data_IF_182526935099
#
_entry.id   IF_182526935099
#
_cell.length_a   1.000
_cell.length_b   1.000
_cell.length_c   1.000
_cell.angle_alpha   90.00
_cell.angle_beta   90.00
_cell.angle_gamma   90.00
#
_symmetry.space_group_name_H-M   'P 1'
#
loop_
_entity.id
_entity.type
_entity.pdbx_description
1 polymer ?
#
# COMPACT_ATOMS: atom_id res chain seq x y z
N UNK A 1 20.87 25.34 21.93
CA UNK A 1 20.84 24.73 20.29
C UNK A 1 21.71 25.77 19.49
N UNK A 2 21.93 25.79 18.65
CA UNK A 2 22.85 26.46 18.10
C UNK A 2 21.54 26.73 16.71
N UNK A 3 21.51 28.39 16.05
CA UNK A 3 20.59 28.27 15.28
C UNK A 3 20.82 27.47 13.88
N UNK A 4 21.90 27.32 13.37
CA UNK A 4 22.24 26.20 12.62
C UNK A 4 21.30 23.86 13.22
N UNK A 5 21.47 23.69 14.40
CA UNK A 5 21.10 22.89 14.62
C UNK A 5 19.52 22.81 14.15
N UNK A 6 18.73 23.85 15.49
CA UNK A 6 17.47 24.47 14.71
C UNK A 6 17.15 24.27 13.69
N UNK A 7 17.86 24.94 11.99
CA UNK A 7 17.51 24.84 10.89
C UNK A 7 17.22 23.61 10.64
N UNK A 8 18.35 22.50 10.86
CA UNK A 8 18.60 21.11 10.24
C UNK A 8 17.54 20.01 11.33
N UNK A 9 17.25 20.60 12.50
CA UNK A 9 15.94 19.98 13.13
C UNK A 9 14.85 20.20 12.33
N UNK A 10 14.43 21.56 12.36
CA UNK A 10 13.34 21.73 11.01
C UNK A 10 13.40 20.96 9.74
N UNK A 11 14.35 21.02 8.93
CA UNK A 11 14.45 20.35 7.86
C UNK A 11 14.51 18.58 7.95
N UNK A 12 14.78 18.13 8.83
CA UNK A 12 14.37 16.66 9.49
C UNK A 12 13.17 16.74 9.74
N UNK A 13 12.18 17.26 10.26
CA UNK A 13 11.36 17.04 10.86
C UNK A 13 9.93 17.51 9.33
N UNK A 14 10.47 18.36 8.79
CA UNK A 14 9.80 18.38 7.39
C UNK A 14 9.88 16.85 6.73
N UNK A 15 11.56 16.82 6.51
CA UNK A 15 11.75 15.39 5.77
C UNK A 15 10.92 14.20 6.37
N UNK A 16 10.60 13.96 6.76
CA UNK A 16 9.88 13.03 8.05
C UNK A 16 8.69 12.90 7.71
N UNK A 17 8.41 13.99 8.19
CA UNK A 17 6.81 14.61 8.05
C UNK A 17 6.10 13.85 6.59
N UNK A 18 7.08 13.85 5.31
CA UNK A 18 6.74 13.61 4.21
C UNK A 18 6.67 12.25 3.75
N UNK A 19 7.01 11.29 5.08
CA UNK A 19 6.91 9.83 4.88
C UNK A 19 5.71 9.13 5.68
N UNK A 20 4.97 9.96 6.09
CA UNK A 20 3.24 9.95 6.82
C UNK A 20 2.87 9.77 5.26
N UNK A 21 2.40 8.49 4.49
CA UNK A 21 1.41 8.41 3.23
C UNK A 21 -0.05 8.00 4.01
N UNK A 22 -0.91 8.59 3.25
CA UNK A 22 -2.38 8.28 3.41
C UNK A 22 -2.71 7.62 2.27
N UNK A 23 -3.07 6.08 3.62
CA UNK A 23 -3.85 5.21 2.52
C UNK A 23 -5.35 5.17 2.45
N UNK A 24 -6.00 4.62 1.27
CA UNK A 24 -7.84 5.01 1.66
C UNK A 24 -7.97 3.60 2.28
N UNK A 25 -9.18 3.15 2.58
CA UNK A 25 -9.78 2.63 3.59
C UNK A 25 -10.10 1.22 2.84
N UNK A 26 -9.91 1.50 1.34
CA UNK A 26 -10.35 0.44 -0.04
C UNK A 26 -8.82 0.32 -0.46
N UNK A 27 -8.33 0.51 0.08
CA UNK A 27 -6.73 0.28 -0.32
C UNK A 27 -5.69 -0.58 0.64
N UNK A 28 -4.85 -1.52 -0.09
CA UNK A 28 -4.43 -2.48 0.65
C UNK A 28 -2.49 -1.98 0.70
N UNK A 29 -2.03 -2.03 1.63
CA UNK A 29 -0.47 -0.88 1.57
C UNK A 29 0.64 -1.89 1.47
N UNK A 30 1.09 -2.38 0.62
CA UNK A 30 2.11 -2.57 0.22
C UNK A 30 3.47 -2.13 0.76
N UNK A 31 4.03 -2.38 2.20
CA UNK A 31 5.27 -1.59 2.06
C UNK A 31 6.47 -2.45 2.35
N UNK A 32 8.09 -2.42 2.07
CA UNK A 32 9.00 -2.85 2.45
C UNK A 32 9.98 -2.42 3.60
N UNK A 33 10.33 -3.90 3.77
CA UNK A 33 11.13 -3.48 5.39
C UNK A 33 11.92 -4.40 5.33
N UNK A 34 13.22 -3.83 4.78
CA UNK A 34 14.61 -4.85 4.72
C UNK A 34 15.15 -5.72 3.57
N UNK A 35 14.33 -6.42 3.48
CA UNK A 35 14.16 -8.16 2.49
C UNK A 35 13.06 -8.51 2.08
N UNK A 36 12.27 -8.14 3.42
CA UNK A 36 11.16 -8.94 3.10
C UNK A 36 9.81 -7.63 2.71
N UNK A 37 8.31 -8.05 2.32
CA UNK A 37 6.98 -7.27 1.94
C UNK A 37 5.84 -7.55 3.60
N UNK A 38 5.71 -6.65 3.71
CA UNK A 38 4.55 -6.42 4.59
C UNK A 38 3.19 -5.93 3.62
N UNK A 39 2.19 -6.70 4.20
CA UNK A 39 1.00 -5.91 3.84
C UNK A 39 -0.34 -5.23 4.91
N UNK A 40 -0.30 -3.55 5.02
CA UNK A 40 -1.28 -3.32 5.84
C UNK A 40 -2.09 -2.68 5.07
N UNK A 41 -3.55 -3.93 6.20
CA UNK A 41 -4.77 -3.82 5.44
C UNK A 41 -5.34 -2.76 6.86
N UNK A 42 -4.87 -2.38 7.83
CA UNK A 42 -5.41 -1.75 9.06
C UNK A 42 -4.45 -1.18 9.97
N UNK A 43 -4.89 -0.46 10.77
CA UNK A 43 -3.71 0.07 11.69
C UNK A 43 -2.43 1.27 11.30
N UNK A 44 -3.17 2.30 10.47
CA UNK A 44 -1.71 3.45 10.77
C UNK A 44 -1.87 4.00 11.91
N UNK A 45 -0.59 4.71 11.80
CA UNK A 45 -0.94 5.81 13.27
C UNK A 45 -1.75 6.49 13.46
N UNK A 46 -2.87 6.86 12.45
CA UNK A 46 -4.26 7.39 12.56
C UNK A 46 -5.34 6.73 11.92
N UNK A 47 -6.44 6.09 12.43
CA UNK A 47 -7.01 5.93 10.78
C UNK A 47 -8.66 6.38 11.34
N UNK A 48 -9.60 6.49 10.08
CA UNK A 48 -10.85 6.58 10.05
C UNK A 48 -11.59 5.77 9.15
N UNK A 49 -12.55 6.40 8.50
CA UNK A 49 -13.28 5.90 8.00
C UNK A 49 -12.74 5.84 6.42
N UNK A 50 -12.38 7.43 6.75
CA UNK A 50 -11.90 7.15 4.81
C UNK A 50 -10.63 6.88 4.65
N UNK A 51 -9.79 6.17 5.68
CA UNK A 51 -8.54 5.54 5.36
C UNK A 51 -7.72 5.99 6.65
N UNK A 52 -6.62 5.83 6.56
CA UNK A 52 -5.50 5.73 7.29
C UNK A 52 -3.97 6.27 7.05
N UNK A 53 -3.36 6.87 8.00
CA UNK A 53 -2.00 7.64 7.66
C UNK A 53 -1.37 6.61 8.40
N UNK A 54 0.00 6.49 6.93
CA UNK A 54 1.10 5.46 7.73
C UNK A 54 2.31 5.74 7.41
N UNK A 55 3.36 4.99 8.62
CA UNK A 55 4.84 5.84 8.30
C UNK A 55 5.54 5.20 7.43
N UNK A 56 6.11 5.10 5.93
CA UNK A 56 6.87 4.87 4.96
C UNK A 56 8.50 4.94 5.46
N UNK A 57 9.33 3.80 5.14
CA UNK A 57 10.50 4.07 5.76
C UNK A 57 11.29 5.30 5.17
N UNK A 58 11.94 6.11 6.03
CA UNK A 58 12.40 7.49 5.74
C UNK A 58 13.97 7.35 4.64
N UNK A 59 14.76 6.23 4.68
CA UNK A 59 15.82 6.27 3.50
C UNK A 59 15.37 6.64 2.07
N UNK A 60 15.38 7.56 1.52
CA UNK A 60 15.28 6.62 0.13
C UNK A 60 15.52 5.78 -0.33
N UNK A 61 14.61 4.73 -0.97
CA UNK A 61 14.44 3.75 -1.73
C UNK A 61 14.70 2.25 -1.49
N UNK A 62 15.08 2.72 0.09
CA UNK A 62 15.34 1.23 1.02
C UNK A 62 14.05 0.90 2.03
N UNK A 63 12.94 1.82 1.55
CA UNK A 63 11.68 1.99 1.80
C UNK A 63 10.91 1.73 0.15
N UNK A 64 9.81 0.88 -0.12
CA UNK A 64 9.39 1.02 -0.72
C UNK A 64 7.58 0.83 -0.59
N UNK A 65 6.55 1.84 -1.31
CA UNK A 65 5.14 1.52 -0.69
C UNK A 65 4.34 1.16 -2.17
N UNK A 66 3.92 0.15 -2.10
CA UNK A 66 2.48 0.25 -3.17
C UNK A 66 1.02 -0.01 -2.49
N UNK A 67 0.40 1.31 -3.19
CA UNK A 67 -1.16 1.00 -3.23
C UNK A 67 -2.20 0.69 -3.56
N UNK A 68 -2.75 -0.87 -3.42
CA UNK A 68 -3.19 -1.40 -4.59
C UNK A 68 -4.49 -1.27 -3.87
N UNK A 69 -6.01 -0.96 -4.58
CA UNK A 69 -7.54 -0.99 -4.20
C UNK A 69 -7.66 -2.60 -4.57
N UNK A 70 -8.85 -2.86 -3.44
CA UNK A 70 -9.19 -3.93 -3.24
C UNK A 70 -11.21 -4.37 -4.04
N UNK A 71 -11.32 -3.16 -4.84
CA UNK A 71 -12.42 -3.31 -5.55
C UNK A 71 -12.11 -2.60 -6.16
N UNK A 72 -13.17 -2.91 -7.61
CA UNK A 72 -12.83 -1.59 -8.60
C UNK A 72 -13.62 -0.61 -8.44
N UNK A 73 -13.51 0.54 -8.92
CA UNK A 73 -14.34 2.08 -8.53
C UNK A 73 -15.81 1.56 -8.77
N UNK A 74 -16.55 1.41 -8.50
CA UNK A 74 -18.13 0.79 -8.53
C UNK A 74 -18.84 2.49 -8.08
N UNK A 75 -19.66 2.76 -8.93
CA UNK A 75 -20.30 4.01 -8.82
C UNK A 75 -19.96 5.36 -9.24
N UNK A 76 -19.62 5.60 -10.29
CA UNK A 76 -20.31 6.70 -11.02
C UNK A 76 -19.30 7.37 -11.68
N UNK A 77 -19.26 6.61 -12.94
CA UNK A 77 -18.80 7.28 -14.37
C UNK A 77 -19.16 6.22 -15.71
N UNK A 78 -20.19 6.46 -16.58
CA UNK A 78 -20.56 5.55 -17.51
C UNK A 78 -19.27 5.43 -18.33
N UNK A 79 -18.37 4.58 -18.10
CA UNK A 79 -17.25 4.60 -18.89
C UNK A 79 -17.06 3.20 -19.30
N UNK A 80 -17.53 2.86 -20.27
CA UNK A 80 -17.44 1.26 -20.82
C UNK A 80 -15.78 0.49 -20.44
N UNK A 81 -15.28 1.03 -19.76
CA UNK A 81 -13.93 0.54 -19.77
C UNK A 81 -13.91 -0.74 -18.93
N UNK A 82 -13.48 -1.53 -20.12
CA UNK A 82 -13.21 -3.20 -19.95
C UNK A 82 -12.35 -3.34 -18.58
N UNK A 83 -13.76 -4.03 -17.46
CA UNK A 83 -13.04 -4.54 -16.27
C UNK A 83 -11.87 -5.60 -16.72
N UNK A 84 -10.79 -5.25 -16.21
CA UNK A 84 -10.08 -6.73 -16.06
C UNK A 84 -10.30 -7.35 -15.36
N UNK A 85 -10.66 -8.58 -16.53
CA UNK A 85 -11.11 -10.25 -16.18
C UNK A 85 -10.05 -10.32 -14.78
N UNK A 86 -10.80 -11.49 -13.96
CA UNK A 86 -10.54 -11.99 -12.85
C UNK A 86 -8.89 -12.08 -13.34
N UNK A 87 -9.18 -13.35 -14.18
CA UNK A 87 -7.80 -14.06 -14.41
C UNK A 87 -6.54 -12.61 -14.46
N UNK A 88 -6.53 -11.51 -15.54
CA UNK A 88 -6.00 -10.96 -15.43
C UNK A 88 -5.20 -9.81 -13.84
N UNK A 89 -6.43 -9.72 -13.24
CA UNK A 89 -6.26 -8.96 -11.62
C UNK A 89 -5.55 -10.27 -10.84
N UNK A 90 -5.62 -11.34 -10.99
CA UNK A 90 -4.84 -12.77 -10.73
C UNK A 90 -3.68 -12.91 -11.21
N UNK A 91 -3.32 -12.11 -12.53
CA UNK A 91 -2.11 -12.98 -12.80
C UNK A 91 -0.66 -12.65 -12.10
N UNK A 92 -0.32 -13.36 -11.47
CA UNK A 92 1.26 -13.02 -10.92
C UNK A 92 2.37 -12.69 -11.89
N UNK A 93 2.38 -13.85 -13.04
CA UNK A 93 3.26 -13.32 -13.93
C UNK A 93 2.96 -11.69 -14.37
N UNK A 94 2.43 -11.00 -14.70
CA UNK A 94 1.94 -9.59 -15.14
C UNK A 94 2.07 -8.54 -13.92
N UNK A 95 1.67 -9.21 -12.59
CA UNK A 95 2.51 -8.19 -11.73
C UNK A 95 3.85 -8.16 -11.67
N UNK A 96 4.63 -9.69 -11.81
CA UNK A 96 6.38 -9.61 -11.52
C UNK A 96 6.60 -9.08 -12.86
N UNK A 97 6.22 -9.03 -13.82
CA UNK A 97 6.76 -8.37 -14.98
C UNK A 97 6.34 -6.71 -15.37
N UNK A 98 5.26 -6.26 -14.75
CA UNK A 98 4.94 -4.89 -14.50
C UNK A 98 5.84 -4.41 -12.99
N UNK A 99 5.74 -5.03 -11.72
CA UNK A 99 7.33 -4.71 -10.64
C UNK A 99 8.63 -4.82 -11.49
N UNK A 100 8.83 -5.39 -12.39
CA UNK A 100 10.35 -5.13 -13.18
C UNK A 100 10.36 -4.31 -14.03
N UNK A 101 9.48 -3.42 -14.66
CA UNK A 101 9.37 -3.30 -15.92
C UNK A 101 9.60 -1.30 -15.22
N UNK A 102 8.96 -1.15 -13.73
CA UNK A 102 8.50 0.08 -13.10
C UNK A 102 10.08 0.22 -12.30
N UNK A 103 10.48 -1.23 -12.01
CA UNK A 103 11.92 -0.39 -10.99
C UNK A 103 12.88 -0.45 -12.45
N UNK A 104 13.08 -0.91 -13.05
CA UNK A 104 13.89 -0.42 -14.84
C UNK A 104 13.87 0.94 -14.93
N UNK A 105 12.15 0.89 -15.37
CA UNK A 105 12.04 2.56 -16.04
C UNK A 105 12.14 3.62 -14.68
N UNK A 106 12.59 3.64 -13.47
CA UNK A 106 12.90 4.78 -12.78
C UNK A 106 14.20 4.45 -12.29
N UNK A 107 15.16 3.62 -12.31
CA UNK A 107 16.31 3.20 -12.13
C UNK A 107 17.19 4.65 -12.08
N UNK A 108 16.96 5.39 -13.45
CA UNK A 108 17.62 6.73 -12.88
C UNK A 108 17.01 7.75 -12.43
N UNK A 109 15.83 8.04 -12.19
CA UNK A 109 15.41 9.17 -11.04
C UNK A 109 15.59 8.43 -9.31
N UNK A 110 15.98 7.39 -9.57
CA UNK A 110 16.73 6.44 -8.35
C UNK A 110 18.36 7.22 -8.02
N UNK A 111 19.05 8.19 -9.01
CA UNK A 111 20.31 8.13 -8.89
C UNK A 111 20.09 9.76 -8.86
N UNK A 112 19.39 10.76 -9.52
CA UNK A 112 18.54 11.78 -9.10
C UNK A 112 18.51 12.57 -7.69
N UNK A 113 17.48 11.52 -7.00
CA UNK A 113 16.84 11.35 -5.81
C UNK A 113 18.10 11.21 -4.57
N UNK A 114 18.68 10.15 -4.79
CA UNK A 114 20.00 10.17 -4.24
C UNK A 114 21.04 10.91 -3.86
N UNK A 115 21.49 11.30 -5.34
CA UNK A 115 21.92 12.92 -5.39
C UNK A 115 21.77 14.00 -4.55
N UNK A 116 20.03 14.60 -4.39
CA UNK A 116 19.69 15.34 -3.72
C UNK A 116 19.44 15.18 -1.94
N UNK A 117 19.26 13.97 -1.97
CA UNK A 117 19.19 13.78 -0.34
C UNK A 117 20.88 13.46 -0.09
N UNK A 118 21.75 13.34 -0.75
CA UNK A 118 23.10 13.75 0.13
C UNK A 118 23.63 15.15 -0.30
N UNK A 119 23.33 15.66 -1.18
CA UNK A 119 23.40 17.37 -1.21
C UNK A 119 22.59 17.63 -0.13
N UNK A 120 21.45 17.28 0.57
CA UNK A 120 20.58 18.62 1.70
C UNK A 120 21.47 17.70 2.96
N UNK A 121 21.62 16.28 3.20
CA UNK A 121 21.89 15.45 4.79
C UNK A 121 23.55 15.17 4.40
N UNK A 122 24.34 15.66 3.43
CA UNK A 122 25.88 15.27 3.98
C UNK A 122 26.43 16.71 3.07
N UNK A 123 26.17 17.12 2.33
CA UNK A 123 27.01 18.24 1.39
C UNK A 123 26.62 19.32 1.99
N UNK A 124 25.38 19.88 2.47
CA UNK A 124 25.06 21.01 3.32
C UNK A 124 26.10 20.94 5.00
N UNK A 125 25.36 19.95 5.49
CA UNK A 125 26.20 20.35 6.78
C UNK A 125 27.79 20.47 7.27
N UNK A 126 28.56 19.80 6.06
CA UNK A 126 29.80 19.65 5.89
C UNK A 126 29.78 21.51 5.16
N UNK A 127 29.75 21.89 4.23
CA UNK A 127 29.78 23.01 4.03
C UNK A 127 30.03 24.22 4.88
N UNK A 128 28.18 24.28 5.76
CA UNK A 128 28.13 24.73 6.30
C UNK A 128 29.17 25.35 7.66
N UNK A 129 29.94 24.15 7.53
CA UNK A 129 30.99 24.05 8.77
C UNK A 129 32.42 24.87 8.42
N UNK A 130 32.57 24.66 6.77
CA UNK A 130 34.16 25.18 6.26
C UNK A 130 33.37 26.15 6.11
N UNK A 131 32.25 26.94 5.45
CA UNK A 131 32.43 27.81 4.40
C UNK A 131 30.77 29.05 5.00
N UNK A 132 30.70 28.86 6.35
CA UNK A 132 29.71 29.36 6.22
C UNK A 132 28.19 29.85 5.79
N UNK A 133 27.01 30.06 6.15
CA UNK A 133 25.71 30.11 5.32
C UNK A 133 26.18 30.77 4.06
N UNK A 134 26.56 31.66 3.55
CA UNK A 134 26.27 32.55 2.69
C UNK A 134 27.07 32.06 1.07
N UNK A 135 28.45 31.58 0.77
CA UNK A 135 28.22 30.86 -0.08
C UNK A 135 27.94 29.55 -0.41
N UNK A 136 27.84 28.79 0.81
CA UNK A 136 27.30 27.61 1.02
C UNK A 136 25.60 27.76 0.32
N UNK A 137 24.42 28.64 0.49
CA UNK A 137 23.55 29.02 0.10
C UNK A 137 23.57 28.90 -1.59
N UNK A 138 24.28 29.87 -2.48
CA UNK A 138 24.63 29.76 -3.46
C UNK A 138 25.06 28.51 -4.47
N UNK A 139 25.85 27.66 -4.08
CA UNK A 139 26.03 26.21 -4.03
C UNK A 139 25.42 25.43 -4.06
N UNK A 140 24.09 25.60 -2.90
CA UNK A 140 23.05 24.59 -2.41
C UNK A 140 22.27 25.03 -3.68
N UNK A 141 21.70 25.83 -3.82
CA UNK A 141 20.45 26.27 -4.33
C UNK A 141 20.81 26.15 -5.97
N UNK A 142 21.73 26.38 -6.70
CA UNK A 142 22.16 25.61 -7.81
C UNK A 142 22.08 24.32 -8.07
N UNK A 143 23.14 23.63 -7.09
CA UNK A 143 22.86 22.50 -7.09
C UNK A 143 21.18 21.78 -7.26
N UNK A 144 20.34 22.29 -5.97
CA UNK A 144 19.30 21.53 -5.98
C UNK A 144 18.17 21.94 -6.63
N UNK A 145 18.30 23.20 -7.28
CA UNK A 145 17.42 23.77 -8.85
C UNK A 145 17.91 22.60 -9.40
N UNK A 146 19.10 22.37 -10.13
CA UNK A 146 19.92 21.60 -10.83
C UNK A 146 19.11 20.30 -11.06
N UNK A 147 19.42 19.13 -9.73
CA UNK A 147 18.67 17.97 -9.31
C UNK A 147 17.31 18.27 -9.51
N UNK A 148 16.55 19.22 -8.74
CA UNK A 148 15.05 19.21 -8.71
C UNK A 148 14.62 19.89 -10.30
N UNK A 149 15.40 20.12 -11.23
CA UNK A 149 14.59 20.34 -12.73
C UNK A 149 14.93 19.09 -13.47
N UNK A 150 15.84 17.96 -13.16
CA UNK A 150 16.42 16.83 -13.89
C UNK A 150 15.31 16.01 -13.43
N UNK A 151 14.87 15.77 -12.00
CA UNK A 151 13.87 15.12 -11.26
C UNK A 151 12.70 15.03 -11.62
N UNK A 152 12.25 16.51 -12.04
CA UNK A 152 11.06 16.83 -12.33
C UNK A 152 10.86 16.17 -13.99
N UNK A 153 11.92 16.53 -14.47
CA UNK A 153 11.64 15.65 -15.95
C UNK A 153 11.66 14.33 -16.49
N UNK A 154 12.72 13.89 -15.96
CA UNK A 154 12.97 12.47 -15.86
C UNK A 154 11.50 12.03 -15.16
N UNK A 155 11.23 12.57 -14.15
CA UNK A 155 9.50 12.06 -13.81
C UNK A 155 8.29 12.22 -14.46
N UNK A 156 7.99 13.17 -15.33
CA UNK A 156 7.45 13.59 -16.48
C UNK A 156 7.67 13.14 -17.73
N UNK A 157 8.87 12.47 -17.92
CA UNK A 157 9.06 11.47 -19.13
C UNK A 157 8.89 9.94 -18.85
N UNK A 158 9.20 9.58 -17.80
CA UNK A 158 9.08 8.31 -17.46
C UNK A 158 7.80 7.78 -17.13
N UNK A 159 7.29 8.89 -16.48
CA UNK A 159 5.56 8.68 -16.10
C UNK A 159 4.56 8.77 -17.18
N UNK A 160 4.74 9.51 -17.82
CA UNK A 160 4.35 9.79 -19.26
C UNK A 160 3.97 8.57 -20.09
N UNK A 161 5.58 7.87 -19.54
CA UNK A 161 5.45 6.62 -20.67
C UNK A 161 4.79 5.08 -20.04
N UNK A 162 5.01 5.08 -18.81
CA UNK A 162 4.48 3.94 -18.01
C UNK A 162 3.24 4.35 -17.25
N UNK A 163 2.63 5.29 -17.39
CA UNK A 163 1.27 5.92 -17.11
C UNK A 163 0.51 6.82 -18.00
N UNK A 164 0.21 6.41 -18.70
CA UNK A 164 -0.51 7.17 -19.91
C UNK A 164 -1.62 8.03 -19.08
N UNK A 165 -2.32 7.01 -18.76
CA UNK A 165 -3.88 7.81 -18.81
C UNK A 165 -4.22 7.89 -16.83
N UNK A 166 -2.85 8.64 -16.05
CA UNK A 166 -3.25 9.83 -15.31
C UNK A 166 -2.07 10.80 -15.08
N UNK A 167 -3.23 11.73 -15.85
CA UNK A 167 -2.42 12.74 -16.43
C UNK A 167 -2.26 14.12 -15.28
N UNK A 168 -4.24 13.90 -14.60
CA UNK A 168 -3.36 15.41 -13.46
C UNK A 168 -2.79 14.71 -12.19
N UNK A 169 -2.33 13.20 -12.46
CA UNK A 169 -1.86 12.86 -11.19
C UNK A 169 -0.28 13.17 -11.37
N UNK A 170 0.48 12.83 -12.58
CA UNK A 170 1.40 13.28 -13.11
C UNK A 170 1.44 14.68 -12.86
N UNK A 171 0.73 15.63 -13.07
CA UNK A 171 1.19 17.06 -13.19
C UNK A 171 0.84 17.59 -11.69
N UNK A 172 0.85 16.86 -10.64
CA UNK A 172 0.93 16.72 -9.15
C UNK A 172 1.95 16.31 -8.70
N UNK A 173 2.31 15.28 -9.19
CA UNK A 173 3.88 14.96 -8.93
C UNK A 173 4.54 15.79 -9.45
N UNK A 174 4.79 16.03 -10.61
CA UNK A 174 6.16 16.60 -10.97
C UNK A 174 5.88 18.24 -10.65
N UNK A 175 4.55 18.77 -10.58
CA UNK A 175 4.91 20.44 -9.97
C UNK A 175 5.36 20.50 -7.93
N UNK A 176 5.17 19.20 -7.38
CA UNK A 176 5.37 18.76 -6.13
C UNK A 176 7.07 18.74 -6.07
N UNK A 177 7.22 17.88 -7.22
CA UNK A 177 8.80 17.56 -7.47
C UNK A 177 9.64 19.14 -7.44
N UNK A 178 8.95 19.70 -8.27
CA UNK A 178 9.46 21.08 -8.49
C UNK A 178 9.99 22.23 -7.03
N UNK A 179 8.76 22.37 -7.03
CA UNK A 179 8.56 23.11 -5.70
C UNK A 179 9.20 22.72 -4.16
N UNK A 180 9.07 21.48 -4.32
CA UNK A 180 9.86 21.01 -2.88
C UNK A 180 11.28 20.20 -3.42
N UNK A 181 12.34 20.51 -2.71
CA UNK A 181 13.35 19.61 -2.97
C UNK A 181 13.19 17.85 -1.80
N UNK A 182 12.19 18.09 -0.48
CA UNK A 182 11.61 17.32 -0.02
C UNK A 182 10.85 16.15 -1.03
N UNK A 183 9.83 16.89 -1.71
CA UNK A 183 9.32 15.68 -2.66
C UNK A 183 9.75 15.50 -3.70
N UNK A 184 11.08 15.93 -4.53
CA UNK A 184 12.02 15.51 -5.39
C UNK A 184 12.97 14.61 -4.81
N UNK A 185 13.68 14.46 -3.65
CA UNK A 185 13.88 13.27 -3.13
C UNK A 185 13.19 12.09 -2.97
N UNK A 186 11.96 12.25 -2.48
CA UNK A 186 11.07 11.13 -2.41
C UNK A 186 10.05 10.99 -3.78
N UNK A 187 10.14 11.51 -5.06
CA UNK A 187 9.43 11.70 -6.03
C UNK A 187 9.77 10.39 -6.68
N UNK A 188 10.75 9.33 -6.93
CA UNK A 188 10.95 7.64 -6.74
C UNK A 188 9.76 7.32 -6.05
N UNK A 189 9.23 7.19 -4.66
CA UNK A 189 8.42 6.56 -3.82
C UNK A 189 7.23 6.76 -4.63
N UNK A 190 6.80 7.89 -4.96
CA UNK A 190 5.64 8.43 -4.95
C UNK A 190 4.99 8.36 -5.98
N UNK A 191 6.17 8.41 -7.21
CA UNK A 191 5.62 7.66 -8.81
C UNK A 191 4.81 6.29 -8.83
N UNK A 192 5.81 5.64 -8.07
CA UNK A 192 5.65 4.08 -7.91
C UNK A 192 3.99 3.64 -7.15
N UNK A 193 3.76 4.85 -6.50
CA UNK A 193 2.80 4.24 -4.93
C UNK A 193 1.28 3.61 -5.81
N UNK A 194 0.87 3.67 -7.27
CA UNK A 194 -0.09 3.38 -7.80
C UNK A 194 0.27 2.09 -8.78
N UNK A 195 1.38 1.97 -8.87
CA UNK A 195 2.34 0.75 -9.81
C UNK A 195 1.28 -0.48 -9.98
N UNK A 196 0.97 -1.14 -9.11
CA UNK A 196 0.39 -1.97 -9.25
C UNK A 196 -1.02 -2.10 -9.11
N UNK A 197 -1.88 -0.84 -9.74
CA UNK A 197 -3.23 -0.52 -9.24
C UNK A 197 -3.76 -1.32 -10.57
N UNK A 198 -5.04 -1.62 -10.28
CA UNK A 198 -5.90 -2.94 -11.50
C UNK A 198 -5.53 -4.46 -11.27
N UNK A 199 -4.56 -4.59 -10.21
CA UNK A 199 -4.29 -6.31 -9.56
C UNK A 199 -5.15 -6.02 -8.72
N UNK A 200 -5.42 -7.73 -7.90
CA UNK A 200 -6.19 -8.53 -6.96
C UNK A 200 -4.71 -8.04 -5.94
N UNK A 201 -5.07 -6.97 -4.49
CA UNK A 201 -4.32 -7.49 -3.22
C UNK A 201 -3.26 -8.10 -3.34
N UNK A 202 -3.72 -9.49 -3.10
CA UNK A 202 -3.81 -11.16 -2.74
C UNK A 202 -2.56 -11.50 -3.87
N UNK A 203 -3.03 -11.74 -4.87
CA UNK A 203 -2.28 -11.35 -6.24
C UNK A 203 -1.22 -10.89 -5.95
N UNK A 204 -1.03 -9.24 -5.84
CA UNK A 204 0.40 -8.56 -5.36
C UNK A 204 1.29 -9.35 -4.23
N UNK A 205 0.15 -9.12 -3.30
CA UNK A 205 1.38 -10.40 -2.46
C UNK A 205 1.62 -11.24 -2.75
N UNK A 206 1.43 -12.45 -3.65
CA UNK A 206 1.81 -13.76 -3.95
C UNK A 206 2.84 -13.49 -4.98
N UNK A 207 3.19 -12.25 -5.66
CA UNK A 207 3.77 -12.07 -6.68
C UNK A 207 5.22 -11.19 -5.86
N UNK A 208 5.21 -10.32 -5.08
CA UNK A 208 5.89 -9.90 -4.28
C UNK A 208 6.87 -10.80 -3.62
N UNK A 209 8.48 -10.50 -4.01
CA UNK A 209 9.60 -11.17 -3.29
C UNK A 209 9.44 -11.15 -1.69
N UNK A 210 9.52 -12.27 -0.92
CA UNK A 210 9.72 -12.64 0.21
C UNK A 210 8.79 -11.72 1.02
N UNK A 211 7.52 -11.35 0.24
CA UNK A 211 6.26 -11.77 1.33
C UNK A 211 5.88 -12.28 2.27
N UNK A 212 5.86 -11.88 3.44
CA UNK A 212 5.49 -12.66 4.64
C UNK A 212 4.22 -12.69 5.15
N UNK A 213 3.47 -13.91 5.78
CA UNK A 213 2.12 -13.68 6.10
C UNK A 213 1.17 -13.65 5.04
N UNK A 214 1.52 -14.41 3.65
CA UNK A 214 0.33 -14.57 2.22
C UNK A 214 -0.85 -15.19 2.64
N UNK A 215 -0.20 -16.62 4.11
CA UNK A 215 -1.83 -17.37 4.21
C UNK A 215 -2.55 -16.67 4.95
N UNK A 216 -1.97 -16.24 6.21
CA UNK A 216 -2.84 -15.54 7.17
C UNK A 216 -4.05 -14.72 6.47
N UNK A 217 -2.87 -13.64 5.44
CA UNK A 217 -4.24 -12.48 4.78
C UNK A 217 -5.14 -13.29 3.73
N UNK A 218 -4.34 -14.20 2.89
CA UNK A 218 -5.77 -15.34 2.30
C UNK A 218 -6.50 -15.68 3.22
N UNK A 219 -6.54 -16.51 3.91
CA UNK A 219 -7.91 -16.87 4.99
C UNK A 219 -8.40 -15.71 5.17
N UNK A 220 -8.06 -14.50 5.75
CA UNK A 220 -8.86 -13.70 6.18
C UNK A 220 -9.62 -13.34 5.15
N UNK A 221 -9.17 -13.00 3.78
CA UNK A 221 -10.05 -12.37 2.49
C UNK A 221 -10.80 -13.65 2.15
N UNK A 222 -10.49 -14.72 2.23
CA UNK A 222 -11.59 -15.71 1.78
C UNK A 222 -12.62 -16.05 2.57
N UNK A 223 -12.29 -15.76 4.14
CA UNK A 223 -13.78 -15.93 5.13
C UNK A 223 -14.42 -14.81 4.61
N UNK A 224 -13.91 -13.54 4.42
CA UNK A 224 -14.80 -12.58 4.72
C UNK A 224 -15.66 -12.66 3.11
N UNK A 225 -15.35 -13.18 1.96
CA UNK A 225 -16.02 -13.04 1.36
C UNK A 225 -17.06 -14.27 0.58
N UNK A 226 -16.49 -15.62 1.73
CA UNK A 226 -17.08 -16.79 1.62
C UNK A 226 -18.40 -16.35 2.48
N UNK A 227 -17.96 -15.50 3.71
CA UNK A 227 -19.11 -15.49 5.08
C UNK A 227 -19.90 -14.06 4.75
N UNK A 228 -19.70 -13.18 3.42
CA UNK A 228 -20.60 -12.09 2.99
C UNK A 228 -21.55 -12.21 2.54
N UNK A 229 -21.74 -13.32 1.31
CA UNK A 229 -23.06 -13.56 0.84
C UNK A 229 -24.06 -14.50 1.21
N UNK A 230 -23.70 -15.30 3.01
CA UNK A 230 -24.48 -15.82 3.77
C UNK A 230 -25.33 -14.55 4.49
N UNK A 231 -25.53 -13.65 4.41
CA UNK A 231 -25.98 -12.42 5.02
C UNK A 231 -27.35 -11.72 4.72
N UNK A 232 -27.47 -12.24 3.65
CA UNK A 232 -28.44 -11.27 2.53
C UNK A 232 -30.20 -11.52 2.84
N UNK A 233 -30.37 -12.60 3.71
CA UNK A 233 -31.03 -13.30 4.47
C UNK A 233 -32.01 -11.82 5.23
N UNK A 234 -31.61 -11.43 6.33
CA UNK A 234 -31.64 -10.36 6.94
C UNK A 234 -31.30 -9.00 6.44
N UNK A 235 -32.51 -8.32 5.75
CA UNK A 235 -32.74 -6.64 5.88
C UNK A 235 -31.57 -5.46 6.53
N UNK A 236 -30.86 -4.87 5.12
CA UNK A 236 -30.76 -2.99 4.93
C UNK A 236 -29.84 -3.29 4.24
N UNK A 237 -29.72 -2.56 3.16
CA UNK A 237 -29.36 -1.55 2.64
C UNK A 237 -27.98 -0.99 2.63
N UNK A 238 -26.92 -1.72 1.73
CA UNK A 238 -25.92 -0.97 1.51
C UNK A 238 -24.40 -2.28 0.95
N UNK A 239 -24.95 -1.94 -0.47
CA UNK A 239 -23.76 -2.31 -1.47
C UNK A 239 -23.81 -4.23 -1.53
N UNK A 240 -24.43 -4.05 -2.40
CA UNK A 240 -24.61 -5.59 -2.79
C UNK A 240 -23.31 -6.12 -3.62
N UNK A 241 -22.37 -6.68 -3.03
CA UNK A 241 -21.17 -7.19 -3.71
C UNK A 241 -21.94 -8.58 -4.62
N UNK A 242 -22.16 -8.53 -5.69
CA UNK A 242 -22.97 -9.42 -6.48
C UNK A 242 -22.45 -10.78 -5.66
N UNK A 243 -22.93 -12.15 -5.49
CA UNK A 243 -22.49 -13.06 -4.65
C UNK A 243 -22.14 -13.90 -5.77
N UNK A 244 -22.29 -13.57 -7.13
CA UNK A 244 -21.59 -14.28 -8.40
C UNK A 244 -20.12 -13.77 -7.79
N UNK A 245 -19.82 -12.54 -8.52
CA UNK A 245 -18.24 -11.60 -8.31
C UNK A 245 -17.69 -12.52 -7.15
N UNK A 246 -18.35 -12.64 -5.59
CA UNK A 246 -17.47 -12.83 -4.48
C UNK A 246 -16.97 -14.57 -4.67
N UNK A 247 -17.73 -15.11 -5.41
CA UNK A 247 -17.66 -16.57 -5.50
C UNK A 247 -16.62 -16.73 -6.80
N UNK A 248 -16.25 -16.10 -7.87
CA UNK A 248 -15.57 -16.15 -8.78
C UNK A 248 -14.15 -15.89 -8.14
N UNK A 249 -14.09 -14.51 -7.05
CA UNK A 249 -12.79 -14.13 -6.61
C UNK A 249 -12.71 -15.07 -5.47
N UNK A 250 -13.68 -16.00 -5.24
CA UNK A 250 -12.85 -16.95 -4.17
C UNK A 250 -12.19 -18.33 -4.93
N UNK A 251 -13.08 -18.48 -6.01
CA UNK A 251 -12.43 -19.72 -6.93
C UNK A 251 -10.86 -19.05 -7.16
N UNK A 252 -10.78 -18.13 -7.78
CA UNK A 252 -9.33 -17.35 -8.15
C UNK A 252 -8.25 -17.28 -6.80
N UNK A 253 -8.50 -17.56 -5.86
CA UNK A 253 -7.58 -17.09 -4.67
C UNK A 253 -7.79 -18.72 -4.19
N UNK A 254 -8.72 -19.73 -4.05
CA UNK A 254 -8.14 -21.46 -4.15
C UNK A 254 -7.45 -21.54 -5.43
N UNK A 255 -7.47 -21.58 -6.55
CA UNK A 255 -6.50 -21.69 -7.19
C UNK A 255 -4.82 -21.31 -7.11
N UNK A 256 -5.13 -19.82 -6.88
CA UNK A 256 -3.74 -19.78 -6.13
C UNK A 256 -3.30 -20.29 -4.99
N UNK A 257 -3.83 -20.10 -3.77
CA UNK A 257 -3.57 -21.10 -2.61
C UNK A 257 -2.81 -22.46 -2.87
N UNK A 258 -3.85 -23.22 -3.82
CA UNK A 258 -2.99 -24.64 -4.09
C UNK A 258 -1.69 -24.51 -4.92
N UNK A 259 -1.74 -23.58 -5.88
CA UNK A 259 -0.38 -23.04 -6.96
C UNK A 259 0.85 -22.85 -5.17
N UNK A 260 0.24 -22.57 -4.50
CA UNK A 260 1.18 -22.10 -3.24
C UNK A 260 1.29 -23.34 -2.14
N UNK A 261 0.81 -24.25 -2.59
CA UNK A 261 0.92 -26.04 -1.74
C UNK A 261 0.10 -25.52 -0.78
N UNK A 262 -0.92 -24.62 -0.42
CA UNK A 262 -1.74 -24.20 0.41
C UNK A 262 -2.79 -25.23 0.43
N UNK A 263 -3.52 -25.75 1.07
CA UNK A 263 -5.13 -26.59 1.04
C UNK A 263 -6.31 -25.48 2.16
N UNK A 264 -7.16 -24.91 0.78
CA UNK A 264 -7.96 -23.99 1.41
C UNK A 264 -9.05 -24.36 2.11
N UNK A 265 -9.05 -25.25 2.41
CA UNK A 265 -10.10 -26.65 3.70
C UNK A 265 -9.53 -25.63 5.02
N UNK A 266 -8.13 -25.91 5.04
CA UNK A 266 -8.15 -25.74 6.53
C UNK A 266 -7.97 -24.03 6.99
N UNK A 267 -8.62 -22.90 5.57
CA UNK A 267 -8.96 -21.80 6.28
C UNK A 267 -10.58 -22.13 7.05
N UNK A 268 -11.12 -22.86 6.94
CA UNK A 268 -12.55 -22.60 7.35
C UNK A 268 -12.80 -23.48 8.59
N UNK A 269 -11.28 -24.13 8.94
CA UNK A 269 -11.24 -24.68 10.05
C UNK A 269 -11.44 -24.23 11.82
N UNK A 270 -12.13 -24.56 12.47
CA UNK A 270 -12.98 -23.60 13.55
C UNK A 270 -11.58 -23.40 14.29
N UNK A 271 -10.64 -22.24 15.27
CA UNK A 271 -10.16 -21.90 16.07
C UNK A 271 -10.17 -22.87 17.18
N UNK A 272 -8.83 -23.03 17.99
CA UNK A 272 -8.84 -23.55 19.19
C UNK A 272 -9.08 -22.82 19.90
N UNK A 273 -9.96 -22.98 21.04
CA UNK A 273 -10.71 -22.91 22.20
C UNK A 273 -9.51 -21.73 22.85
N UNK A 274 -9.19 -20.47 23.00
CA UNK A 274 -8.25 -19.65 23.98
C UNK A 274 -8.56 -20.00 25.32
N UNK A 275 -9.54 -20.02 25.85
CA UNK A 275 -10.69 -20.38 27.11
C UNK A 275 -11.55 -21.83 26.90
N UNK A 276 -11.95 -22.38 28.42
CA UNK A 276 -12.82 -23.28 28.43
C UNK A 276 -14.39 -23.02 28.44
N UNK A 277 -14.40 -21.56 28.68
CA UNK A 277 -15.36 -20.06 28.58
C UNK A 277 -15.98 -20.35 27.25
N UNK A 278 -14.88 -19.92 26.08
CA UNK A 278 -15.16 -19.93 24.92
C UNK A 278 -15.71 -21.35 24.31
N UNK A 279 -17.08 -21.07 23.78
CA UNK A 279 -17.71 -21.89 23.17
C UNK A 279 -18.41 -21.96 21.50
N UNK A 280 -18.08 -20.60 21.22
CA UNK A 280 -19.02 -20.14 19.79
C UNK A 280 -17.41 -19.27 19.40
N UNK A 281 -17.71 -18.99 18.15
CA UNK A 281 -16.86 -18.46 17.45
C UNK A 281 -17.49 -17.41 16.09
N UNK A 282 -16.82 -16.30 15.41
CA UNK A 282 -17.04 -16.31 14.62
C UNK A 282 -16.68 -16.59 13.26
N UNK A 283 -17.01 -17.03 12.20
CA UNK A 283 -16.68 -17.83 11.32
C UNK A 283 -15.72 -16.60 9.88
N UNK A 284 -16.17 -15.27 9.98
CA UNK A 284 -15.81 -14.39 9.24
C UNK A 284 -14.22 -13.85 9.99
N UNK A 285 -14.57 -13.34 11.21
CA UNK A 285 -13.45 -12.87 11.85
C UNK A 285 -12.57 -13.67 12.58
N UNK A 286 -12.91 -14.78 13.28
CA UNK A 286 -12.52 -15.92 14.03
C UNK A 286 -12.24 -15.64 15.81
N UNK A 287 -13.15 -14.49 15.99
CA UNK A 287 -13.32 -13.30 17.68
C UNK A 287 -14.08 -14.99 18.17
N UNK A 288 -13.74 -15.31 19.42
CA UNK A 288 -14.24 -16.44 19.96
C UNK A 288 -15.05 -15.33 21.11
N UNK A 289 -16.70 -16.20 21.52
CA UNK A 289 -17.10 -16.09 22.40
C UNK A 289 -17.84 -17.12 23.24
N UNK A 290 -18.21 -16.20 24.43
CA UNK A 290 -19.02 -17.81 25.42
C UNK A 290 -20.29 -17.54 24.90
N UNK A 291 -20.92 -19.01 25.17
CA UNK A 291 -22.34 -19.37 24.98
C UNK A 291 -23.79 -18.32 24.66
N UNK A 292 -23.66 -17.31 25.48
CA UNK A 292 -24.17 -16.00 25.72
C UNK A 292 -24.50 -14.76 24.60
N UNK A 293 -23.01 -15.17 23.47
CA UNK A 293 -22.87 -13.92 22.57
C UNK A 293 -24.06 -14.42 21.65
N UNK A 294 -24.67 -13.90 20.57
CA UNK A 294 -25.68 -13.55 19.90
C UNK A 294 -25.29 -13.62 18.31
N UNK A 295 -24.25 -12.42 18.63
CA UNK A 295 -23.82 -12.02 16.98
C UNK A 295 -22.47 -11.38 17.50
N UNK A 296 -21.28 -11.52 16.38
CA UNK A 296 -20.27 -10.73 16.27
C UNK A 296 -19.96 -9.57 16.77
N UNK A 297 -19.12 -8.91 17.39
CA UNK A 297 -18.98 -7.49 18.22
C UNK A 297 -18.22 -6.70 16.91
N UNK A 298 -17.47 -7.43 16.36
CA UNK A 298 -16.27 -6.95 15.37
C UNK A 298 -16.99 -6.56 14.22
N UNK A 299 -17.71 -7.48 13.71
CA UNK A 299 -17.67 -7.56 12.35
C UNK A 299 -19.31 -7.94 11.99
N UNK A 300 -20.08 -7.27 12.92
CA UNK A 300 -21.26 -7.51 13.03
C UNK A 300 -21.92 -8.86 12.57
N UNK A 301 -21.51 -10.31 12.32
CA UNK A 301 -21.95 -11.40 11.93
C UNK A 301 -23.30 -11.92 12.70
N UNK A 302 -24.26 -12.49 11.87
CA UNK A 302 -25.30 -12.79 13.12
C UNK A 302 -25.74 -14.48 13.08
N UNK A 303 -24.11 -15.12 12.77
CA UNK A 303 -24.59 -16.62 12.98
C UNK A 303 -22.91 -16.83 13.24
N UNK A 304 -23.29 -17.08 14.86
CA UNK A 304 -21.81 -17.89 15.56
C UNK A 304 -22.05 -19.46 15.41
N UNK A 305 -20.67 -19.78 14.92
CA UNK A 305 -20.27 -21.14 15.22
C UNK A 305 -20.11 -21.99 16.22
N UNK A 306 -20.26 -23.09 16.67
CA UNK A 306 -19.56 -23.81 17.95
C UNK A 306 -18.04 -23.91 17.98
N UNK A 307 -17.10 -24.15 18.87
CA UNK A 307 -16.09 -24.54 18.71
C UNK A 307 -16.41 -26.11 18.97
N UNK A 308 -15.97 -26.80 17.96
CA UNK A 308 -15.45 -28.09 18.67
C UNK A 308 -14.27 -28.26 20.04
N UNK A 309 -14.89 -29.57 20.84
CA UNK A 309 -14.49 -29.59 22.06
C UNK A 309 -13.58 -30.90 21.81
#
# INVERSE_FOLDING_TARGET
MSPVQMLLGCLLLLYLSEFLVWVRSDAWLFRRRGRGWEALTRGGLISSSRGSLHWVYPVPQLGRAYSVRTSPPTASTVSTALRPSIETAFSVVDIGRRYQGVEEAFQTLRWTSWCLWGLVWVICPLLLQFMGLQPMLWILASGALILMVANAWILARVHSKTFSESGDERLRLVLSACLSPLAAIRSWDLAQKQALDGFHPLAVAAALPGFQGWDELAAAEWRRLRYSVASESSASSAITVDAAESAEVCAAIEVLARRRGIDPAHWDSPPRAEDMAHTQYCPRCRTQYTGQATCCRDCRWTALLPIPQ
#
